data_IF_508880412150
#
_entry.id   IF_508880412150
#
_cell.length_a   1.000
_cell.length_b   1.000
_cell.length_c   1.000
_cell.angle_alpha   90.00
_cell.angle_beta   90.00
_cell.angle_gamma   90.00
#
_symmetry.space_group_name_H-M   'P 1'
#
loop_
_entity.id
_entity.type
_entity.pdbx_description
1 polymer ?
#
# COMPACT_ATOMS: atom_id res chain seq x y z
N UNK A 1 17.07 7.36 0.36
CA UNK A 1 16.10 6.80 -0.34
C UNK A 1 14.87 6.72 0.25
N UNK A 2 15.12 6.26 1.91
CA UNK A 2 13.54 6.12 2.59
C UNK A 2 13.15 7.91 2.91
N UNK A 3 14.37 8.90 3.10
CA UNK A 3 13.74 10.10 3.25
C UNK A 3 12.64 10.54 2.43
N UNK A 4 12.79 10.57 1.52
CA UNK A 4 11.73 10.53 -0.07
C UNK A 4 10.33 10.72 0.15
N UNK A 5 10.37 9.43 0.45
CA UNK A 5 8.76 8.71 0.90
C UNK A 5 8.30 9.07 1.91
N UNK A 6 8.81 9.07 3.00
CA UNK A 6 8.44 10.22 4.30
C UNK A 6 7.66 11.47 3.92
N UNK A 7 8.62 11.73 3.42
CA UNK A 7 8.56 13.50 3.00
C UNK A 7 6.99 13.28 2.24
N UNK A 8 6.88 12.66 1.11
CA UNK A 8 5.95 12.65 0.38
C UNK A 8 4.77 11.84 0.99
N UNK A 9 4.56 10.68 1.70
CA UNK A 9 3.41 10.67 2.49
C UNK A 9 2.82 11.85 3.85
N UNK A 10 3.51 12.25 4.50
CA UNK A 10 3.57 13.25 5.21
C UNK A 10 3.12 14.49 4.44
N UNK A 11 3.61 15.09 3.11
CA UNK A 11 3.00 15.96 2.60
C UNK A 11 1.56 15.88 2.28
N UNK A 12 1.00 14.77 1.76
CA UNK A 12 -0.08 14.04 1.45
C UNK A 12 -1.19 13.97 2.61
N UNK A 13 -0.10 13.71 3.99
CA UNK A 13 -1.37 13.83 5.07
C UNK A 13 -1.93 14.83 5.84
N UNK A 14 -0.73 15.70 5.59
CA UNK A 14 -0.63 17.53 6.14
C UNK A 14 -1.60 18.20 4.81
N UNK A 15 -1.83 17.48 3.97
CA UNK A 15 -2.61 18.07 3.00
C UNK A 15 -4.11 17.42 2.81
N UNK A 16 -4.43 16.31 3.26
CA UNK A 16 -5.53 16.12 3.83
C UNK A 16 -6.24 16.51 5.06
N UNK A 17 -5.18 16.45 6.47
CA UNK A 17 -5.59 16.93 7.34
C UNK A 17 -6.03 18.12 7.34
N UNK A 18 -5.44 19.12 6.21
CA UNK A 18 -5.94 20.43 6.30
C UNK A 18 -7.33 20.99 5.10
N UNK A 19 -7.27 19.92 4.36
CA UNK A 19 -8.41 20.55 3.67
C UNK A 19 -9.85 19.67 4.38
N UNK A 20 -9.67 18.65 5.37
CA UNK A 20 -10.34 18.26 6.58
C UNK A 20 -11.01 19.61 7.29
N UNK A 21 -9.79 20.00 7.39
CA UNK A 21 -9.93 21.40 8.85
C UNK A 21 -10.84 22.40 7.97
N UNK A 22 -10.57 22.82 6.59
CA UNK A 22 -11.08 23.61 5.68
C UNK A 22 -12.65 23.34 5.55
N UNK A 23 -13.04 22.31 5.16
CA UNK A 23 -14.41 21.79 4.92
C UNK A 23 -14.78 21.94 6.41
N UNK A 24 -14.41 21.33 7.64
CA UNK A 24 -15.38 21.70 8.94
C UNK A 24 -15.61 23.11 9.54
N UNK A 25 -14.80 24.18 8.81
CA UNK A 25 -15.10 25.52 9.10
C UNK A 25 -16.13 25.24 7.60
N UNK A 26 -15.97 25.45 6.81
CA UNK A 26 -17.62 25.42 5.81
C UNK A 26 -18.22 25.26 6.64
N UNK A 27 -18.59 23.95 6.96
CA UNK A 27 -19.91 23.21 7.26
C UNK A 27 -19.71 22.75 8.55
N UNK A 28 -19.66 23.36 9.54
CA UNK A 28 -19.50 22.64 10.78
C UNK A 28 -20.48 22.01 11.28
N UNK A 29 -21.54 22.09 10.51
CA UNK A 29 -23.00 20.85 10.98
C UNK A 29 -22.59 19.20 10.12
N UNK A 30 -21.75 19.25 9.36
CA UNK A 30 -21.74 18.22 9.12
C UNK A 30 -20.68 17.28 9.61
N UNK A 31 -20.06 18.29 10.96
CA UNK A 31 -18.94 16.75 11.42
C UNK A 31 -19.49 16.13 11.45
N UNK A 32 -20.52 15.00 12.17
CA UNK A 32 -21.04 13.52 12.44
C UNK A 32 -20.66 13.32 11.17
N UNK A 33 -21.38 13.40 9.69
CA UNK A 33 -21.37 12.96 8.74
C UNK A 33 -20.03 12.41 8.24
N UNK A 34 -18.83 13.58 8.36
CA UNK A 34 -17.84 12.94 7.90
C UNK A 34 -16.66 12.42 8.53
N UNK A 35 -17.24 12.37 10.04
CA UNK A 35 -16.72 11.24 11.22
C UNK A 35 -16.81 10.27 10.71
N UNK A 36 -18.67 9.93 10.32
CA UNK A 36 -18.96 8.06 9.81
C UNK A 36 -18.40 7.96 8.51
N UNK A 37 -17.97 8.75 7.72
CA UNK A 37 -17.50 8.31 6.34
C UNK A 37 -15.83 8.24 6.98
N UNK A 38 -15.26 8.79 7.43
CA UNK A 38 -13.74 9.01 7.47
C UNK A 38 -13.82 7.06 8.32
N UNK A 39 -14.82 7.17 9.58
CA UNK A 39 -14.82 5.73 10.02
C UNK A 39 -14.76 4.41 9.28
N UNK A 40 -15.99 4.70 8.15
CA UNK A 40 -16.11 3.46 7.07
C UNK A 40 -14.58 3.43 6.05
N UNK A 41 -13.97 4.09 5.71
CA UNK A 41 -12.84 4.35 5.29
C UNK A 41 -11.66 3.79 5.98
N UNK A 42 -11.50 3.91 7.47
CA UNK A 42 -10.91 3.42 8.58
C UNK A 42 -10.82 1.78 8.47
N UNK A 43 -12.20 1.59 8.81
CA UNK A 43 -12.94 0.09 8.95
C UNK A 43 -12.60 -1.01 7.75
N UNK A 44 -12.95 -0.64 6.14
CA UNK A 44 -12.84 -1.21 4.57
C UNK A 44 -11.22 -0.95 4.76
N UNK A 45 -10.44 -0.23 5.06
CA UNK A 45 -8.93 -0.25 5.36
C UNK A 45 -8.27 -1.43 6.26
N UNK A 46 -8.84 -1.51 7.29
CA UNK A 46 -8.65 -2.36 8.18
C UNK A 46 -9.34 -4.32 8.22
N UNK A 47 -10.27 -3.75 7.49
CA UNK A 47 -11.01 -5.29 6.88
C UNK A 47 -10.20 -5.88 5.96
N UNK A 48 -9.50 -4.60 4.73
CA UNK A 48 -9.14 -5.45 3.78
C UNK A 48 -7.56 -6.01 3.88
N UNK A 49 -6.75 -5.08 5.17
CA UNK A 49 -5.90 -5.74 5.59
C UNK A 49 -5.94 -7.52 6.39
N UNK A 50 -6.77 -7.21 7.23
CA UNK A 50 -7.13 -8.68 7.99
C UNK A 50 -7.48 -10.03 6.90
N UNK A 51 -8.55 -9.78 5.72
CA UNK A 51 -8.61 -10.24 4.73
C UNK A 51 -7.60 -10.97 3.95
N UNK A 52 -6.67 -9.85 3.21
CA UNK A 52 -5.56 -10.64 3.13
C UNK A 52 -4.53 -11.52 3.85
N UNK A 53 -4.40 -10.99 5.12
CA UNK A 53 -3.49 -11.83 5.96
C UNK A 53 -4.34 -13.14 6.58
N UNK A 54 -5.42 -13.52 6.56
CA UNK A 54 -5.94 -14.97 7.12
C UNK A 54 -5.76 -15.51 5.55
N UNK A 55 -5.95 -14.85 4.35
CA UNK A 55 -6.70 -15.98 2.88
C UNK A 55 -4.53 -16.48 2.50
N UNK A 56 -3.55 -15.59 2.63
CA UNK A 56 -2.66 -15.76 1.97
C UNK A 56 -1.50 -15.64 3.47
N UNK A 57 -1.13 -16.42 4.16
CA UNK A 57 -0.54 -16.74 5.83
C UNK A 57 1.32 -16.63 5.03
N UNK A 58 1.19 -17.34 4.09
CA UNK A 58 2.70 -17.66 3.97
C UNK A 58 2.94 -17.26 2.42
N UNK A 59 1.52 -16.72 1.59
CA UNK A 59 2.32 -15.63 0.26
C UNK A 59 2.46 -14.46 0.69
N UNK A 60 3.10 -13.58 1.61
CA UNK A 60 3.24 -12.62 1.70
C UNK A 60 4.77 -11.90 1.14
N UNK A 61 4.59 -10.41 0.18
CA UNK A 61 5.34 -10.46 -0.12
C UNK A 61 6.41 -10.02 0.33
N UNK A 62 6.69 -10.02 1.91
CA UNK A 62 7.98 -9.59 2.57
C UNK A 62 8.58 -11.31 2.62
N UNK A 63 7.58 -12.54 2.44
CA UNK A 63 8.06 -13.23 2.94
C UNK A 63 8.58 -13.95 1.54
N UNK A 64 7.98 -13.66 0.31
CA UNK A 64 8.23 -14.12 -1.00
C UNK A 64 9.81 -13.53 -1.61
N UNK A 65 9.53 -11.93 -1.08
CA UNK A 65 10.65 -11.57 -1.47
C UNK A 65 12.29 -12.22 -0.53
N UNK A 66 12.03 -12.42 0.74
CA UNK A 66 13.26 -12.99 1.41
C UNK A 66 13.51 -14.88 0.81
N UNK A 67 12.65 -15.27 0.60
CA UNK A 67 12.63 -16.93 0.36
C UNK A 67 12.74 -17.32 -1.46
N UNK A 68 13.19 -15.96 -2.36
CA UNK A 68 13.73 -15.85 -3.73
C UNK A 68 14.76 -14.80 -3.35
N UNK A 69 15.04 -14.17 -3.13
CA UNK A 69 15.77 -13.36 -2.92
C UNK A 69 16.96 -13.47 -1.67
N UNK A 70 18.29 -14.96 -2.06
CA UNK A 70 19.05 -15.35 -1.78
C UNK A 70 20.22 -13.93 -2.02
N UNK A 71 20.22 -13.29 -0.84
CA UNK A 71 21.70 -11.70 -0.75
C UNK A 71 22.99 -12.42 -0.29
N UNK A 72 22.91 -13.58 -0.15
CA UNK A 72 24.12 -14.10 -0.22
C UNK A 72 24.87 -14.60 -1.34
N UNK A 73 23.96 -14.79 -2.56
CA UNK A 73 24.51 -14.90 -4.01
C UNK A 73 25.10 -13.85 -4.54
N UNK A 74 26.65 -13.77 -5.15
CA UNK A 74 26.86 -12.32 -5.75
C UNK A 74 25.81 -12.16 -6.82
N UNK A 75 25.36 -11.13 -6.66
CA UNK A 75 24.75 -10.03 -7.81
C UNK A 75 25.68 -10.94 -9.26
N UNK A 76 25.04 -11.07 -10.22
CA UNK A 76 26.10 -11.10 -11.49
C UNK A 76 26.44 -9.78 -11.60
N UNK A 77 27.90 -9.05 -11.33
CA UNK A 77 28.18 -8.34 -11.79
C UNK A 77 28.53 -8.32 -13.16
N UNK A 78 28.00 -7.83 -14.37
CA UNK A 78 27.87 -7.33 -15.30
C UNK A 78 28.64 -5.74 -14.92
N UNK A 79 29.87 -5.54 -15.71
CA UNK A 79 30.38 -4.33 -15.27
C UNK A 79 29.97 -2.70 -15.32
N UNK A 80 28.86 -3.11 -16.02
CA UNK A 80 27.63 -2.03 -15.17
C UNK A 80 26.39 -2.57 -13.96
N UNK A 81 26.79 -1.68 -13.18
CA UNK A 81 25.74 -2.26 -11.65
C UNK A 81 24.32 -2.10 -11.80
N UNK A 82 24.15 -1.25 -13.14
CA UNK A 82 22.87 -1.01 -13.50
C UNK A 82 22.19 -2.89 -14.04
N UNK A 83 23.18 -3.05 -14.80
CA UNK A 83 22.29 -4.13 -15.55
C UNK A 83 21.89 -5.01 -14.74
N UNK A 84 22.97 -5.05 -13.64
CA UNK A 84 22.63 -6.57 -12.86
C UNK A 84 21.72 -6.15 -11.49
N UNK A 85 21.18 -4.91 -11.87
CA UNK A 85 20.18 -5.01 -10.78
C UNK A 85 18.72 -4.56 -11.61
N UNK A 86 18.64 -4.50 -12.66
CA UNK A 86 17.65 -4.88 -13.43
C UNK A 86 17.09 -6.50 -14.18
N UNK A 87 18.43 -7.55 -13.92
CA UNK A 87 18.27 -8.52 -14.79
C UNK A 87 17.66 -9.63 -13.24
N UNK A 88 18.22 -9.26 -12.16
CA UNK A 88 17.72 -9.41 -10.50
C UNK A 88 16.42 -8.99 -10.60
N UNK A 89 15.68 -7.61 -10.79
CA UNK A 89 14.52 -7.31 -10.61
C UNK A 89 13.88 -7.55 -11.65
N UNK A 90 14.00 -8.06 -13.10
CA UNK A 90 13.43 -8.56 -13.61
C UNK A 90 13.06 -9.98 -13.47
N UNK A 91 13.66 -10.87 -13.13
CA UNK A 91 13.04 -12.54 -12.90
C UNK A 91 12.37 -12.54 -11.71
N UNK A 92 12.80 -11.80 -10.47
CA UNK A 92 11.67 -11.83 -9.10
C UNK A 92 10.36 -11.51 -9.25
N UNK A 93 10.19 -9.95 -10.21
CA UNK A 93 8.92 -9.39 -10.69
C UNK A 93 7.99 -9.85 -10.82
N UNK A 94 7.61 -10.79 -11.29
CA UNK A 94 6.06 -11.82 -12.06
C UNK A 94 5.49 -12.56 -10.43
N UNK A 95 6.52 -13.06 -9.45
CA UNK A 95 5.46 -13.44 -8.23
C UNK A 95 5.22 -12.19 -6.97
N UNK A 96 6.60 -11.52 -7.58
CA UNK A 96 6.35 -9.99 -6.17
C UNK A 96 4.94 -9.61 -7.05
N UNK A 97 4.81 -9.04 -8.03
CA UNK A 97 4.16 -8.33 -8.82
C UNK A 97 2.74 -9.15 -8.70
N UNK A 98 2.61 -10.33 -8.75
CA UNK A 98 0.99 -11.07 -8.71
C UNK A 98 0.88 -10.90 -6.59
N UNK A 99 1.53 -11.09 -6.13
CA UNK A 99 1.16 -11.06 -4.64
C UNK A 99 0.92 -9.23 -4.78
N UNK A 100 1.19 -8.62 -4.91
CA UNK A 100 1.26 -7.28 -4.81
C UNK A 100 -0.37 -6.58 -5.36
N UNK A 101 -0.63 -7.56 -6.66
CA UNK A 101 -1.73 -7.13 -7.05
C UNK A 101 -2.83 -7.67 -6.80
N UNK A 102 -2.91 -9.02 -5.87
CA UNK A 102 -4.06 -9.51 -5.14
C UNK A 102 -4.45 -8.35 -4.14
N UNK A 103 -3.56 -8.25 -3.41
CA UNK A 103 -3.32 -7.28 -1.69
C UNK A 103 -3.95 -5.76 -2.66
N UNK A 104 -3.82 -5.16 -3.66
CA UNK A 104 -4.41 -4.48 -4.01
C UNK A 104 -5.92 -4.83 -4.66
N UNK A 105 -6.00 -5.56 -5.36
CA UNK A 105 -7.67 -5.90 -5.49
C UNK A 105 -8.33 -6.23 -4.09
N UNK A 106 -8.16 -6.71 -3.11
CA UNK A 106 -8.64 -6.70 -1.52
C UNK A 106 -8.90 -5.71 -1.41
N UNK A 107 -7.98 -5.00 -1.19
CA UNK A 107 -7.80 -3.68 -0.83
C UNK A 107 -9.08 -2.62 -1.37
N UNK A 108 -9.18 -2.94 -3.33
CA UNK A 108 -9.76 -2.10 -3.70
C UNK A 108 -11.78 -2.74 -3.45
N UNK A 109 -11.57 -3.88 -3.68
CA UNK A 109 -13.10 -4.43 -3.11
C UNK A 109 -13.41 -4.21 -1.89
N UNK A 110 -12.90 -3.99 -0.90
CA UNK A 110 -13.03 -3.60 0.58
C UNK A 110 -13.51 -2.10 0.55
N UNK A 111 -12.80 -1.00 -0.63
CA UNK A 111 -12.97 0.10 -0.16
C UNK A 111 -14.40 0.62 -1.08
N UNK A 112 -14.14 -0.05 -2.55
CA UNK A 112 -15.17 -0.33 -3.16
C UNK A 112 -16.85 -0.50 -2.49
N UNK A 113 -16.79 -1.83 -1.95
CA UNK A 113 -17.64 -2.00 -0.96
C UNK A 113 -18.52 -1.40 -0.28
N UNK A 114 -17.65 -0.72 0.39
CA UNK A 114 -17.84 0.41 1.48
C UNK A 114 -18.33 1.55 0.85
N UNK A 115 -17.29 1.90 -0.26
CA UNK A 115 -17.72 3.33 -0.79
C UNK A 115 -18.94 3.25 -1.42
N UNK A 116 -19.65 2.24 -1.87
CA UNK A 116 -20.98 1.93 -2.52
C UNK A 116 -22.19 2.20 -1.68
N UNK A 117 -22.02 1.66 -0.15
CA UNK A 117 -22.92 1.29 0.74
C UNK A 117 -23.48 2.67 1.55
N UNK A 118 -22.89 3.85 1.29
CA UNK A 118 -22.57 4.82 2.13
C UNK A 118 -23.03 6.23 1.55
#
# INVERSE_FOLDING_TARGET
MRDTLFHRTISFLVLAVFLLGVALLAEPQLFGVTVYKLGLVFASASAGYWIDRVTFPYARPDKVAEEHVDFSEPIPTTEDEHEGLIVGASLYSPLYGQTMLRRAVIMAACMICVGLGA
#
